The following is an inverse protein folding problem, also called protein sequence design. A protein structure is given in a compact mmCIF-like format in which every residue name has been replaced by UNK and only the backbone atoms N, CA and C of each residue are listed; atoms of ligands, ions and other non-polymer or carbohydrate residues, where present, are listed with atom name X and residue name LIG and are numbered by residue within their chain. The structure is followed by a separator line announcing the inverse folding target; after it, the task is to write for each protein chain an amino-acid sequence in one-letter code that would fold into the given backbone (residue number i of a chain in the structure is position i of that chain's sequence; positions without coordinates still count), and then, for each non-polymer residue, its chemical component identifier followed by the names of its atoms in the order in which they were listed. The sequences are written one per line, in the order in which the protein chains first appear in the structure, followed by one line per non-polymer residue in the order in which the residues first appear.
data_IF_552035670297
#
_entry.id   IF_552035670297
#
_cell.length_a   1.000
_cell.length_b   1.000
_cell.length_c   1.000
_cell.angle_alpha   90.00
_cell.angle_beta   90.00
_cell.angle_gamma   90.00
#
_symmetry.space_group_name_H-M   'P 1'
#
loop_
_entity.id
_entity.type
_entity.pdbx_description
1 polymer ?
#
# COMPACT_ATOMS: atom_id res chain seq x y z
N UNK A 1 1.98 -7.83 34.75
CA UNK A 1 1.79 -7.41 33.10
C UNK A 1 2.50 -8.56 32.38
N UNK A 2 1.47 -9.20 32.05
CA UNK A 2 2.38 -9.63 30.48
C UNK A 2 2.84 -9.39 29.40
N UNK A 3 4.08 -9.88 28.92
CA UNK A 3 4.66 -9.04 27.13
C UNK A 3 3.49 -8.95 26.03
N UNK A 4 3.82 -8.22 25.35
CA UNK A 4 3.67 -7.79 24.17
C UNK A 4 3.41 -9.11 23.44
N UNK A 5 2.24 -9.28 22.54
CA UNK A 5 1.23 -9.62 21.18
C UNK A 5 2.22 -11.09 21.16
N UNK A 6 1.95 -12.02 21.81
CA UNK A 6 2.29 -14.03 20.92
C UNK A 6 0.96 -13.20 19.95
N UNK A 7 0.51 -13.56 18.51
CA UNK A 7 -0.17 -13.50 17.90
C UNK A 7 -0.81 -15.12 18.43
N UNK A 8 -1.60 -15.39 18.03
CA UNK A 8 -2.35 -17.00 18.46
C UNK A 8 -2.32 -18.19 16.84
N UNK A 9 -1.81 -18.88 17.71
CA UNK A 9 -1.03 -20.24 16.69
C UNK A 9 -1.57 -20.44 15.41
N UNK A 10 -2.76 -19.95 15.47
CA UNK A 10 -3.49 -20.56 14.24
C UNK A 10 -3.27 -19.45 12.98
N UNK A 11 -2.53 -18.05 13.26
CA UNK A 11 -2.33 -17.62 12.04
C UNK A 11 -0.80 -17.49 11.06
N UNK A 12 -0.22 -18.63 12.03
CA UNK A 12 1.23 -18.93 11.78
C UNK A 12 1.24 -20.31 10.64
N UNK A 13 -0.35 -20.92 10.44
CA UNK A 13 -0.08 -22.05 9.74
C UNK A 13 -0.95 -22.23 8.44
N UNK A 14 -1.59 -20.79 7.81
CA UNK A 14 -2.32 -20.69 6.88
C UNK A 14 -0.87 -20.68 5.72
N UNK A 15 -0.97 -21.17 4.71
CA UNK A 15 -0.03 -20.99 3.61
C UNK A 15 -0.50 -19.47 3.01
N UNK A 16 0.69 -19.33 2.74
CA UNK A 16 0.45 -18.08 2.14
C UNK A 16 -0.29 -18.53 0.42
N UNK A 17 -1.00 -19.17 0.05
CA UNK A 17 -1.40 -19.59 -0.77
C UNK A 17 -3.25 -19.66 -0.79
N UNK A 18 -3.61 -18.82 0.80
CA UNK A 18 -5.10 -19.48 1.21
C UNK A 18 -5.82 -17.96 1.75
N UNK A 19 -4.46 -16.91 1.26
CA UNK A 19 -5.47 -15.70 1.10
C UNK A 19 -5.36 -14.82 -0.43
N UNK A 20 -6.06 -14.59 -0.73
CA UNK A 20 -6.19 -14.12 -2.43
C UNK A 20 -5.80 -12.73 -1.84
N UNK A 21 -4.48 -12.68 -1.90
CA UNK A 21 -4.15 -10.81 -2.32
C UNK A 21 -3.90 -10.83 -3.94
N UNK A 22 -4.06 -9.40 -4.00
CA UNK A 22 -3.40 -8.66 -5.39
C UNK A 22 -2.62 -8.52 -5.28
N UNK A 23 -1.31 -9.41 -5.89
CA UNK A 23 0.22 -9.37 -5.91
C UNK A 23 0.97 -8.85 -7.47
N UNK A 24 0.37 -8.28 -8.26
CA UNK A 24 0.22 -8.12 -10.04
C UNK A 24 -0.82 -6.96 -9.92
N UNK A 25 -0.07 -5.88 -10.95
CA UNK A 25 -0.83 -5.40 -11.70
C UNK A 25 -2.17 -5.80 -12.34
N UNK A 26 -3.23 -5.30 -12.09
CA UNK A 26 -4.31 -6.14 -12.75
C UNK A 26 -4.65 -5.32 -14.07
N UNK A 27 -4.26 -4.32 -14.15
CA UNK A 27 -4.44 -3.36 -15.44
C UNK A 27 -3.26 -1.95 -14.89
N UNK A 28 -3.58 -1.20 -16.34
CA UNK A 28 -3.14 0.35 -16.10
C UNK A 28 -3.78 1.41 -14.82
N UNK A 29 -4.56 0.79 -14.76
CA UNK A 29 -5.36 1.73 -13.69
C UNK A 29 -5.76 1.06 -11.76
N UNK A 30 -5.48 -0.06 -12.17
CA UNK A 30 -5.47 -1.31 -10.71
C UNK A 30 -4.13 -1.61 -10.69
N UNK A 31 -3.39 -0.81 -10.27
CA UNK A 31 -1.98 -1.41 -9.71
C UNK A 31 -2.07 -1.65 -8.39
N UNK A 32 -1.00 -3.01 -8.22
CA UNK A 32 -0.56 -3.24 -6.88
C UNK A 32 0.67 -2.73 -6.72
N UNK A 33 1.30 -2.45 -5.67
CA UNK A 33 2.06 -1.89 -5.05
C UNK A 33 2.53 -2.57 -3.97
N UNK A 34 4.03 -3.78 -3.94
CA UNK A 34 4.05 -4.66 -3.60
C UNK A 34 5.56 -4.26 -2.40
N UNK A 35 5.60 -4.37 -1.79
CA UNK A 35 7.01 -5.02 -0.79
C UNK A 35 7.07 -6.47 0.45
N UNK A 36 7.96 -6.60 0.01
CA UNK A 36 8.84 -7.73 0.87
C UNK A 36 8.67 -7.37 2.50
N UNK A 37 8.76 -5.99 2.97
CA UNK A 37 8.91 -5.79 4.26
C UNK A 37 7.65 -5.30 4.55
N UNK A 38 6.53 -5.52 3.60
CA UNK A 38 5.49 -4.72 4.22
C UNK A 38 4.71 -5.12 5.42
N UNK A 39 4.32 -4.86 6.46
CA UNK A 39 3.32 -5.19 7.72
C UNK A 39 1.90 -4.61 7.29
N UNK A 40 1.45 -5.11 7.99
CA UNK A 40 -0.40 -4.87 8.00
C UNK A 40 -0.46 -3.29 7.53
N UNK A 41 -0.41 -2.49 6.60
CA UNK A 41 -0.87 -1.55 5.86
C UNK A 41 0.05 -0.20 6.98
N UNK A 42 1.12 -0.39 6.77
CA UNK A 42 2.20 0.46 7.37
C UNK A 42 2.44 1.68 6.54
N UNK A 43 2.19 2.01 5.09
CA UNK A 43 2.03 2.69 4.41
C UNK A 43 1.20 3.40 4.84
N UNK A 44 0.05 3.48 5.39
CA UNK A 44 -1.16 4.77 6.01
C UNK A 44 -0.80 5.17 7.65
N UNK A 45 0.20 4.46 7.63
CA UNK A 45 0.80 5.20 9.21
C UNK A 45 1.38 6.85 9.00
N UNK A 46 1.86 7.59 9.93
CA UNK A 46 1.94 8.79 9.85
C UNK A 46 3.45 8.48 9.54
N UNK A 47 4.36 9.74 9.18
CA UNK A 47 5.52 9.51 8.42
C UNK A 47 6.56 10.03 9.55
N UNK A 48 7.51 9.16 10.06
CA UNK A 48 8.53 9.67 10.96
C UNK A 48 9.78 9.68 10.46
N UNK A 49 11.01 10.40 10.70
CA UNK A 49 12.06 10.59 10.34
C UNK A 49 12.76 9.21 10.38
N UNK A 50 12.66 8.08 10.79
CA UNK A 50 12.71 7.01 11.07
C UNK A 50 12.35 5.79 9.61
N UNK A 51 11.80 6.39 9.02
CA UNK A 51 10.86 6.04 8.14
C UNK A 51 11.99 5.01 6.74
N UNK A 52 11.87 3.46 6.90
CA UNK A 52 13.16 2.92 6.28
C UNK A 52 12.76 3.27 4.62
N UNK A 53 13.55 3.70 3.77
CA UNK A 53 13.59 4.55 2.56
C UNK A 53 12.55 3.40 1.67
N UNK A 54 12.29 2.21 1.78
CA UNK A 54 11.85 1.81 1.04
C UNK A 54 10.16 1.98 1.06
N UNK A 55 10.00 2.54 2.21
CA UNK A 55 8.49 2.89 2.90
C UNK A 55 8.51 4.36 2.12
N UNK A 56 9.40 5.07 2.16
CA UNK A 56 9.14 6.66 1.49
C UNK A 56 8.99 6.24 0.21
N UNK A 57 9.37 5.34 -0.77
CA UNK A 57 9.43 5.28 -2.02
C UNK A 57 7.81 4.53 -2.55
N UNK A 58 7.33 3.60 -1.63
CA UNK A 58 6.04 3.37 -1.56
C UNK A 58 4.87 4.57 -1.46
N UNK A 59 5.30 5.48 -0.19
CA UNK A 59 4.31 6.65 -0.24
C UNK A 59 4.30 7.53 -1.63
N UNK A 60 5.87 7.42 -1.93
CA UNK A 60 6.22 8.57 -3.00
C UNK A 60 5.18 8.27 -4.34
N UNK A 61 5.47 6.84 -4.50
CA UNK A 61 4.60 6.18 -5.30
C UNK A 61 2.82 5.86 -5.53
N UNK A 62 2.94 6.54 -4.53
CA UNK A 62 0.72 6.44 -4.28
C UNK A 62 0.57 7.78 -4.45
N UNK A 63 1.72 8.43 -3.88
CA UNK A 63 1.25 10.06 -3.95
C UNK A 63 1.20 10.50 -5.80
N UNK A 64 2.15 10.08 -6.29
CA UNK A 64 2.32 10.49 -8.20
C UNK A 64 0.97 9.86 -8.65
N UNK A 65 0.74 8.64 -7.72
CA UNK A 65 -0.31 8.04 -8.89
C UNK A 65 -1.92 8.63 -8.68
N UNK A 66 -2.20 9.28 -7.27
CA UNK A 66 -3.21 10.38 -6.74
C UNK A 66 -2.49 11.43 -7.46
N UNK A 67 -1.67 12.34 -7.62
CA UNK A 67 -1.59 13.50 -8.24
C UNK A 67 -2.24 13.08 -9.82
N UNK A 68 -1.88 12.12 -10.12
CA UNK A 68 -2.03 11.83 -11.72
C UNK A 68 -3.69 11.43 -12.05
N UNK A 69 -3.61 10.96 -10.98
CA UNK A 69 -5.67 10.78 -11.23
C UNK A 69 -6.61 12.15 -10.84
N UNK A 70 -5.73 13.38 -9.91
CA UNK A 70 -6.24 14.45 -10.07
C UNK A 70 -6.34 15.49 -11.30
N UNK A 71 -4.89 15.07 -11.91
CA UNK A 71 -4.74 16.00 -13.00
C UNK A 71 -5.41 15.89 -13.92
N UNK A 72 -6.00 14.47 -14.07
CA UNK A 72 -6.58 13.48 -15.26
C UNK A 72 -8.34 14.40 -14.83
N UNK A 73 -8.58 14.24 -13.68
CA UNK A 73 -9.59 15.11 -13.23
C UNK A 73 -10.09 16.26 -13.96
N UNK A 74 -9.03 16.81 -13.29
CA UNK A 74 -9.31 18.11 -13.73
C UNK A 74 -9.23 18.82 -15.40
N UNK A 75 -8.48 18.42 -15.70
CA UNK A 75 -8.37 18.53 -17.23
C UNK A 75 -9.22 18.15 -17.54
N UNK A 76 -10.51 16.72 -17.83
CA UNK A 76 -11.46 16.37 -17.92
C UNK A 76 -12.57 17.20 -17.64
N UNK A 77 -12.54 18.14 -16.38
CA UNK A 77 -13.64 19.17 -15.99
C UNK A 77 -13.32 20.21 -17.04
N UNK A 78 -12.48 20.69 -17.54
CA UNK A 78 -11.73 21.81 -18.09
C UNK A 78 -12.61 21.91 -19.85
N UNK A 79 -12.43 20.43 -20.10
CA UNK A 79 -13.19 19.88 -21.35
C UNK A 79 -14.70 20.12 -21.35
N UNK A 80 -15.19 19.76 -20.15
CA UNK A 80 -16.48 19.93 -20.04
C UNK A 80 -17.52 21.06 -19.94
N UNK A 81 -16.45 22.24 -19.72
CA UNK A 81 -17.29 23.60 -19.58
C UNK A 81 -16.41 24.32 -20.34
#
# INVERSE_FOLDING_TARGET
MPPSSVLPPFLTSIPSSFMPLVLKDISKSIVAIITKEGAHHVDLRWSSKEDPEWLREVRKREVNILSKWLSQYYQSLTEIY
#
